data_IF_748077767710
#
_entry.id   IF_748077767710
#
_cell.length_a   1.000
_cell.length_b   1.000
_cell.length_c   1.000
_cell.angle_alpha   90.00
_cell.angle_beta   90.00
_cell.angle_gamma   90.00
#
_symmetry.space_group_name_H-M   'P 1'
#
loop_
_entity.id
_entity.type
_entity.pdbx_description
1 polymer ?
#
# COMPACT_ATOMS: atom_id res chain seq x y z
N UNK A 1 1.26 -3.69 14.91
CA UNK A 1 2.69 -4.00 15.19
C UNK A 1 4.17 -3.87 14.44
N UNK A 2 4.96 -3.40 15.12
CA UNK A 2 6.00 -2.86 13.96
C UNK A 2 7.06 -3.54 13.17
N UNK A 3 6.92 -3.54 11.86
CA UNK A 3 7.81 -4.03 10.85
C UNK A 3 9.24 -4.16 11.56
N UNK A 4 9.50 -6.15 11.90
CA UNK A 4 10.79 -5.96 11.84
C UNK A 4 12.02 -6.24 10.62
N UNK A 5 12.49 -4.33 10.84
CA UNK A 5 12.99 -4.34 9.74
C UNK A 5 14.70 -5.01 9.51
N UNK A 6 15.24 -5.51 10.65
CA UNK A 6 16.83 -6.10 10.81
C UNK A 6 16.12 -7.80 9.72
N UNK A 7 15.41 -8.43 10.26
CA UNK A 7 15.23 -9.56 9.33
C UNK A 7 15.27 -9.68 8.14
N UNK A 8 14.20 -8.56 7.81
CA UNK A 8 13.32 -8.52 6.58
C UNK A 8 14.39 -7.92 5.58
N UNK A 9 15.17 -7.03 5.96
CA UNK A 9 16.41 -6.48 5.27
C UNK A 9 17.52 -7.95 5.00
N UNK A 10 17.88 -8.33 5.77
CA UNK A 10 18.90 -9.94 5.54
C UNK A 10 17.95 -10.80 4.64
N UNK A 11 16.89 -11.24 4.71
CA UNK A 11 16.37 -11.82 4.38
C UNK A 11 16.06 -11.51 2.47
N UNK A 12 15.95 -10.14 2.53
CA UNK A 12 15.92 -9.57 1.07
C UNK A 12 17.21 -9.42 0.70
N UNK A 13 18.77 -9.35 1.32
CA UNK A 13 20.16 -9.75 0.98
C UNK A 13 20.04 -11.02 0.39
N UNK A 14 19.64 -11.93 0.65
CA UNK A 14 19.42 -13.57 0.89
C UNK A 14 18.88 -14.10 -0.26
N UNK A 15 17.87 -13.06 -0.97
CA UNK A 15 16.85 -13.33 -2.46
C UNK A 15 17.81 -13.36 -3.39
N UNK A 16 17.46 -14.87 -4.48
CA UNK A 16 17.97 -14.30 -5.58
C UNK A 16 18.11 -13.28 -6.12
N UNK A 17 18.68 -13.16 -7.27
CA UNK A 17 18.38 -11.16 -7.86
C UNK A 17 16.87 -11.30 -8.58
N UNK A 18 16.90 -12.21 -9.83
CA UNK A 18 15.52 -12.38 -10.07
C UNK A 18 14.57 -12.24 -9.21
N UNK A 19 14.36 -13.14 -8.77
CA UNK A 19 12.69 -13.12 -7.16
C UNK A 19 13.43 -11.44 -6.58
N UNK A 20 14.25 -11.07 -6.24
CA UNK A 20 14.38 -9.65 -5.68
C UNK A 20 13.86 -8.38 -6.77
N UNK A 21 13.95 -8.75 -7.55
CA UNK A 21 13.28 -7.77 -8.95
C UNK A 21 11.73 -8.29 -9.10
N UNK A 22 11.08 -8.74 -8.46
CA UNK A 22 9.74 -9.27 -9.10
C UNK A 22 9.21 -8.90 -7.34
N UNK A 23 10.06 -8.77 -6.39
CA UNK A 23 9.19 -9.02 -4.99
C UNK A 23 8.68 -7.39 -4.91
N UNK A 24 9.11 -5.74 -5.76
CA UNK A 24 7.97 -4.95 -5.45
C UNK A 24 6.59 -4.95 -6.50
N UNK A 25 6.66 -5.52 -7.87
CA UNK A 25 5.45 -5.64 -8.54
C UNK A 25 4.02 -6.82 -7.46
N UNK A 26 5.07 -7.89 -7.18
CA UNK A 26 4.54 -9.03 -6.26
C UNK A 26 3.86 -7.87 -5.14
N UNK A 27 4.48 -7.01 -4.53
CA UNK A 27 3.89 -6.18 -2.74
C UNK A 27 2.76 -5.63 -3.76
N UNK A 28 2.89 -4.51 -4.58
CA UNK A 28 2.59 -3.70 -5.29
C UNK A 28 0.48 -4.38 -5.73
N UNK A 29 0.64 -5.55 -6.53
CA UNK A 29 -0.19 -6.25 -6.78
C UNK A 29 -1.13 -6.57 -5.47
N UNK A 30 0.06 -7.45 -4.49
CA UNK A 30 -1.24 -7.47 -3.23
C UNK A 30 -1.86 -6.40 -2.54
N UNK A 31 -0.93 -5.12 -2.52
CA UNK A 31 -1.66 -3.45 -2.02
C UNK A 31 -3.09 -3.61 -2.87
N UNK A 32 -2.85 -3.66 -4.40
CA UNK A 32 -4.28 -3.17 -5.16
C UNK A 32 -5.37 -4.00 -5.30
N UNK A 33 -5.09 -5.18 -4.55
CA UNK A 33 -5.98 -6.27 -4.03
C UNK A 33 -6.70 -5.72 -2.54
N UNK A 34 -6.03 -5.23 -1.68
CA UNK A 34 -6.41 -4.85 -0.43
C UNK A 34 -6.97 -3.48 -0.48
N UNK A 35 -6.72 -2.35 -1.47
CA UNK A 35 -7.14 -1.36 -1.68
C UNK A 35 -8.70 -1.55 -2.31
N UNK A 36 -8.66 -2.33 -3.23
CA UNK A 36 -10.17 -2.68 -3.87
C UNK A 36 -10.80 -2.93 -2.70
N UNK A 37 -10.76 -4.36 -1.96
CA UNK A 37 -11.52 -5.22 -0.93
C UNK A 37 -11.64 -4.10 0.01
N UNK A 38 -11.31 -2.69 0.29
CA UNK A 38 -11.76 -1.59 1.29
C UNK A 38 -12.51 -1.12 0.31
N UNK A 39 -12.48 -1.15 -0.49
CA UNK A 39 -13.51 0.24 -1.98
C UNK A 39 -14.69 -0.83 -1.42
N UNK A 40 -14.47 -2.31 -2.19
CA UNK A 40 -15.98 -2.73 -1.94
C UNK A 40 -16.56 -3.01 -0.40
N UNK A 41 -15.57 -3.12 0.64
CA UNK A 41 -16.29 -3.59 1.74
C UNK A 41 -17.19 -1.79 1.95
N UNK A 42 -16.44 -0.57 1.52
CA UNK A 42 -17.30 0.52 2.12
C UNK A 42 -18.13 0.93 1.12
N UNK A 43 -18.57 0.14 0.32
CA UNK A 43 -19.38 0.37 -0.79
C UNK A 43 -20.82 -0.41 0.09
N UNK A 44 -20.69 -1.73 0.52
CA UNK A 44 -21.34 -2.28 1.11
C UNK A 44 -21.66 -1.80 2.68
N UNK A 45 -21.25 -1.23 3.38
CA UNK A 45 -21.15 0.00 4.42
C UNK A 45 -20.58 0.87 4.26
N UNK A 46 -21.05 1.81 4.35
CA UNK A 46 -20.84 3.10 3.57
C UNK A 46 -21.54 4.47 4.93
N UNK A 47 -21.67 3.87 6.07
CA UNK A 47 -22.16 4.46 6.98
C UNK A 47 -20.83 3.92 8.00
N UNK A 48 -20.21 2.78 7.98
CA UNK A 48 -19.35 2.67 8.76
C UNK A 48 -19.81 1.89 10.16
N UNK A 49 -21.44 0.83 10.32
CA UNK A 49 -21.95 1.01 11.07
C UNK A 49 -21.48 -0.81 11.38
N UNK A 50 -21.36 -1.73 10.32
CA UNK A 50 -20.94 -2.95 10.72
C UNK A 50 -19.13 -2.88 11.41
N UNK A 51 -18.74 -2.99 12.80
CA UNK A 51 -17.71 -3.37 13.39
C UNK A 51 -16.66 -4.22 12.64
N UNK A 52 -17.26 -5.53 11.76
CA UNK A 52 -16.33 -6.65 11.68
C UNK A 52 -15.84 -6.00 9.76
N UNK A 53 -16.28 -5.00 9.48
CA UNK A 53 -16.30 -4.50 8.55
C UNK A 53 -14.93 -2.99 8.49
N UNK A 54 -15.57 -2.54 9.63
CA UNK A 54 -14.58 -1.30 9.68
C UNK A 54 -13.34 -1.83 10.45
N UNK A 55 -13.45 -2.93 11.00
CA UNK A 55 -11.68 -3.54 11.72
C UNK A 55 -11.35 -4.21 10.49
N UNK A 56 -11.48 -4.87 9.32
CA UNK A 56 -11.02 -5.35 8.26
C UNK A 56 -10.33 -4.44 7.35
N UNK A 57 -11.12 -3.38 7.58
CA UNK A 57 -10.62 -2.15 6.59
C UNK A 57 -8.82 -1.37 7.39
N UNK A 58 -9.21 -1.07 8.69
CA UNK A 58 -8.20 -0.90 9.29
C UNK A 58 -6.91 -2.06 9.43
N UNK A 59 -7.10 -3.36 9.33
CA UNK A 59 -6.17 -4.74 9.59
C UNK A 59 -5.49 -4.41 7.88
N UNK A 60 -6.39 -3.99 6.85
CA UNK A 60 -6.08 -4.02 5.76
C UNK A 60 -5.14 -2.62 5.47
N UNK A 61 -5.47 -1.44 5.57
CA UNK A 61 -4.89 -0.24 5.97
C UNK A 61 -3.45 -0.31 6.74
N UNK A 62 -3.57 -1.02 7.43
CA UNK A 62 -1.79 -1.66 8.39
C UNK A 62 -1.25 -2.84 7.75
N UNK A 63 -1.76 -3.44 6.76
CA UNK A 63 -1.22 -4.17 6.48
C UNK A 63 -0.35 -3.25 4.73
N UNK A 64 -1.32 -2.47 4.02
CA UNK A 64 -0.70 -1.76 3.10
C UNK A 64 0.14 -0.85 3.87
N UNK A 65 0.14 -0.10 4.55
CA UNK A 65 1.67 0.20 5.58
C UNK A 65 2.56 -0.53 5.96
N UNK A 66 2.63 -1.94 6.20
CA UNK A 66 3.88 -2.50 6.49
C UNK A 66 4.46 -2.90 4.99
N UNK A 67 3.71 -3.13 3.87
CA UNK A 67 4.23 -3.09 2.46
C UNK A 67 4.56 -2.37 1.86
N UNK A 68 4.49 -0.93 2.17
CA UNK A 68 4.56 0.27 1.87
C UNK A 68 6.08 0.60 2.22
N UNK A 69 6.39 0.16 3.32
CA UNK A 69 7.64 0.25 4.41
C UNK A 69 8.73 -0.46 3.73
N UNK A 70 8.06 -2.23 3.04
CA UNK A 70 8.72 -3.29 2.77
C UNK A 70 9.50 -2.91 1.26
N UNK A 71 8.74 -2.25 0.78
CA UNK A 71 8.96 -1.58 -0.48
C UNK A 71 10.01 -0.78 -0.53
N UNK A 72 10.12 0.50 0.45
CA UNK A 72 11.11 1.13 0.70
C UNK A 72 12.68 -0.01 1.04
N UNK A 73 12.53 -0.82 1.47
CA UNK A 73 13.71 -1.61 2.15
C UNK A 73 13.87 -2.66 1.31
N UNK A 74 13.12 -3.03 0.23
CA UNK A 74 13.69 -3.82 -1.01
C UNK A 74 14.51 -2.75 -1.87
N UNK A 75 14.01 -1.56 -2.06
CA UNK A 75 14.25 -0.44 -2.50
C UNK A 75 16.24 -0.80 -2.47
N UNK A 76 16.30 -0.04 -1.20
CA UNK A 76 17.41 -0.19 -0.53
C UNK A 76 18.71 -1.36 -0.60
N UNK A 77 18.00 -2.78 -0.98
CA UNK A 77 18.43 -3.73 -1.37
C UNK A 77 19.30 -3.74 -2.70
N UNK A 78 18.27 -3.48 -3.51
CA UNK A 78 18.48 -3.20 -5.10
C UNK A 78 19.32 -2.65 -5.44
N UNK A 79 19.67 -1.19 -4.87
CA UNK A 79 20.46 -0.72 -4.88
C UNK A 79 22.08 -0.97 -4.50
N UNK A 80 21.99 -1.60 -3.12
CA UNK A 80 22.93 -2.12 -2.81
C UNK A 80 23.57 -3.25 -3.64
N UNK A 81 23.17 -3.96 -3.91
CA UNK A 81 22.69 -5.52 -4.24
C UNK A 81 23.34 -5.52 -5.90
N UNK A 82 22.39 -5.07 -6.53
CA UNK A 82 22.12 -5.04 -8.06
C UNK A 82 23.14 -3.64 -9.17
N UNK A 83 22.46 -2.42 -8.55
CA UNK A 83 23.04 -0.87 -9.15
C UNK A 83 21.88 -0.27 -8.65
N UNK A 84 22.29 1.33 -8.89
CA UNK A 84 21.82 2.65 -8.82
C UNK A 84 20.72 2.65 -9.58
N UNK A 85 21.11 2.11 -11.30
CA UNK A 85 19.97 1.97 -12.05
C UNK A 85 18.91 1.36 -11.97
N UNK A 86 18.92 0.29 -11.67
CA UNK A 86 17.83 -0.49 -11.24
C UNK A 86 16.76 -0.32 -10.17
N UNK A 87 17.61 0.23 -8.84
CA UNK A 87 16.97 0.77 -7.97
C UNK A 87 16.14 1.73 -8.40
N UNK A 88 16.78 2.91 -9.55
CA UNK A 88 15.59 4.21 -10.14
C UNK A 88 14.93 3.86 -11.05
N UNK A 89 14.57 2.63 -11.73
CA UNK A 89 14.13 1.96 -12.33
C UNK A 89 12.48 1.79 -12.08
N UNK A 90 12.94 0.74 -10.68
CA UNK A 90 11.75 0.50 -9.44
C UNK A 90 11.39 1.29 -8.58
N UNK A 91 12.07 2.97 -8.19
CA UNK A 91 11.76 3.63 -7.90
C UNK A 91 10.76 4.65 -8.23
N UNK A 92 10.81 4.76 -9.63
CA UNK A 92 10.07 5.43 -10.70
C UNK A 92 8.68 4.57 -10.76
N UNK A 93 8.76 3.47 -11.15
CA UNK A 93 7.22 2.74 -10.97
C UNK A 93 6.76 2.70 -9.37
N UNK A 94 7.08 2.39 -8.54
CA UNK A 94 6.89 2.69 -7.22
C UNK A 94 5.75 4.12 -6.76
N UNK A 95 6.97 5.44 -7.29
CA UNK A 95 6.46 6.70 -7.28
C UNK A 95 5.08 6.62 -8.24
N UNK A 96 4.71 6.03 -8.85
CA UNK A 96 3.74 5.77 -9.87
C UNK A 96 2.44 5.66 -9.64
N UNK A 97 2.83 4.47 -8.25
CA UNK A 97 2.10 3.39 -7.92
C UNK A 97 1.49 3.79 -6.82
N UNK A 98 2.58 4.39 -5.63
CA UNK A 98 2.06 5.84 -4.59
C UNK A 98 1.46 7.03 -4.82
N UNK A 99 1.74 7.33 -6.47
CA UNK A 99 0.46 8.63 -6.64
C UNK A 99 -1.03 8.53 -7.14
N UNK A 100 -0.88 6.63 -7.16
CA UNK A 100 -2.20 6.34 -8.09
C UNK A 100 -2.85 5.82 -7.00
N UNK A 101 -2.59 5.13 -5.63
CA UNK A 101 -3.36 4.39 -4.69
C UNK A 101 -2.86 4.72 -3.42
N UNK A 102 -1.88 5.40 -3.01
CA UNK A 102 -1.82 5.93 -1.99
C UNK A 102 -1.95 7.34 -1.26
N UNK A 103 -1.21 8.32 -2.11
CA UNK A 103 -1.44 9.57 -1.95
C UNK A 103 -2.94 10.17 -1.73
N UNK A 104 -3.76 10.12 -2.40
CA UNK A 104 -5.00 9.90 -1.77
C UNK A 104 -5.90 9.90 -0.84
N UNK A 105 -4.95 9.84 0.34
CA UNK A 105 -5.32 9.64 1.56
C UNK A 105 -6.06 10.66 2.86
N UNK A 106 -6.37 11.89 1.66
CA UNK A 106 -7.49 12.83 2.61
C UNK A 106 -8.92 13.44 1.58
N UNK A 107 -8.84 13.10 0.90
CA UNK A 107 -10.09 13.19 -0.58
C UNK A 107 -11.28 12.52 0.36
N UNK A 108 -11.46 11.35 0.55
CA UNK A 108 -12.88 10.58 0.39
C UNK A 108 -12.71 10.93 2.18
N UNK A 109 -12.25 11.70 3.15
CA UNK A 109 -12.95 11.94 4.51
C UNK A 109 -14.03 13.67 4.57
N UNK A 110 -13.93 13.86 3.10
CA UNK A 110 -14.56 15.52 3.31
C UNK A 110 -16.07 15.62 2.60
N UNK A 111 -16.07 14.24 1.69
CA UNK A 111 -17.31 14.53 0.86
C UNK A 111 -18.36 14.10 1.65
N UNK A 112 -18.86 14.30 3.19
CA UNK A 112 -19.97 14.14 4.15
C UNK A 112 -20.50 15.40 4.58
N UNK A 113 -20.03 16.36 4.20
CA UNK A 113 -21.27 17.68 4.62
C UNK A 113 -21.21 18.29 3.23
N UNK A 114 -22.48 18.67 3.29
CA UNK A 114 -23.21 19.78 2.75
C UNK A 114 -24.27 19.82 1.58
N UNK A 115 -25.11 18.91 0.83
CA UNK A 115 -26.09 19.29 0.76
C UNK A 115 -27.27 18.84 1.51
N UNK A 116 -27.89 20.27 2.09
CA UNK A 116 -29.28 20.02 3.12
C UNK A 116 -30.11 20.64 1.99
N UNK A 117 -31.38 19.34 1.54
CA UNK A 117 -32.51 20.20 1.36
C UNK A 117 -32.89 20.97 0.67
N UNK A 118 -33.35 21.17 -0.29
CA UNK A 118 -35.01 21.82 -0.99
C UNK A 118 -35.73 20.89 -1.86
N UNK A 119 -36.50 20.85 -0.95
CA UNK A 119 -37.62 20.50 -1.77
C UNK A 119 -38.34 21.64 -2.64
N UNK A 120 -38.77 21.09 -3.96
CA UNK A 120 -39.76 21.75 -4.80
C UNK A 120 -40.23 20.77 -5.72
#
# INVERSE_FOLDING_TARGET
>A
MLLDTTHLKKALWDMPVETLLTEIPEIQNSMVHLIRSNNDMKEFDPQGLDTDLTTAIEENKDLIQRQDQRIDLTLEVIRERVNDAAAREMASSVATFRNRYISNKDADERSSTDDAGVYL
#
